data_IF_771844994360
#
_entry.id   IF_771844994360
#
_cell.length_a   1.000
_cell.length_b   1.000
_cell.length_c   1.000
_cell.angle_alpha   90.00
_cell.angle_beta   90.00
_cell.angle_gamma   90.00
#
_symmetry.space_group_name_H-M   'P 1'
#
loop_
_entity.id
_entity.type
_entity.pdbx_description
1 polymer ?
#
# COMPACT_ATOMS: atom_id res chain seq x y z
N UNK A 1 -4.03 3.02 -16.46
CA UNK A 1 -3.00 4.07 -15.56
C UNK A 1 -4.41 4.91 -14.50
N UNK A 2 -5.72 5.24 -15.00
CA UNK A 2 -6.67 5.88 -13.59
C UNK A 2 -7.55 5.31 -13.08
N UNK A 3 -7.58 3.51 -13.42
CA UNK A 3 -8.32 2.96 -12.98
C UNK A 3 -7.75 2.38 -11.59
N UNK A 4 -6.60 2.15 -10.94
CA UNK A 4 -5.54 1.69 -10.38
C UNK A 4 -5.24 2.43 -9.13
N UNK A 5 -5.43 4.08 -9.54
CA UNK A 5 -5.42 5.07 -8.49
C UNK A 5 -6.83 5.17 -7.53
N UNK A 6 -7.86 4.88 -8.41
CA UNK A 6 -9.26 4.71 -7.74
C UNK A 6 -9.21 3.56 -6.87
N UNK A 7 -8.49 2.55 -7.45
CA UNK A 7 -8.70 0.89 -6.48
C UNK A 7 -8.08 1.84 -5.25
N UNK A 8 -6.61 2.23 -5.27
CA UNK A 8 -5.54 2.34 -4.04
C UNK A 8 -6.25 3.86 -3.12
N UNK A 9 -6.39 4.41 -3.56
CA UNK A 9 -7.30 5.30 -2.89
C UNK A 9 -8.92 5.13 -2.28
N UNK A 10 -9.29 4.25 -2.99
CA UNK A 10 -10.93 3.70 -2.31
C UNK A 10 -10.19 2.52 -1.08
N UNK A 11 -9.48 1.71 -1.65
CA UNK A 11 -8.61 0.84 -0.47
C UNK A 11 -8.04 1.37 0.48
N UNK A 12 -7.86 2.57 0.56
CA UNK A 12 -6.85 3.21 2.07
C UNK A 12 -8.19 3.97 2.73
N UNK A 13 -9.11 4.61 1.86
CA UNK A 13 -9.81 5.09 2.55
C UNK A 13 -11.43 4.37 3.64
N UNK A 14 -11.55 3.10 2.63
CA UNK A 14 -12.53 2.53 3.37
C UNK A 14 -12.35 0.85 3.76
N UNK A 15 -11.04 0.30 3.91
CA UNK A 15 -10.50 -0.54 4.40
C UNK A 15 -9.34 -0.36 5.34
N UNK A 16 -8.44 0.46 5.08
CA UNK A 16 -7.18 0.56 5.52
C UNK A 16 -7.30 2.12 6.35
N UNK A 17 -7.84 2.13 6.80
CA UNK A 17 -7.99 3.61 7.92
C UNK A 17 -9.58 3.79 8.35
N UNK A 18 -9.33 3.86 9.38
CA UNK A 18 -10.49 4.31 9.87
C UNK A 18 -11.51 5.78 9.73
N UNK A 19 -12.87 5.70 9.77
CA UNK A 19 -13.18 6.71 8.85
C UNK A 19 -13.31 8.27 9.56
N UNK A 20 -12.22 7.84 10.17
CA UNK A 20 -12.51 9.16 11.21
C UNK A 20 -10.67 9.52 11.15
N UNK A 21 -10.18 9.12 10.61
CA UNK A 21 -8.87 9.48 9.75
C UNK A 21 -8.68 10.34 8.32
N UNK A 22 -8.05 11.31 8.60
CA UNK A 22 -7.38 12.11 7.38
C UNK A 22 -6.53 11.40 6.49
N UNK A 23 -7.32 10.70 5.87
CA UNK A 23 -6.21 9.87 4.61
C UNK A 23 -5.87 10.68 3.36
N UNK A 24 -4.40 10.69 2.88
CA UNK A 24 -3.76 11.09 1.66
C UNK A 24 -2.93 10.41 1.00
N UNK A 25 -3.02 9.92 -0.44
CA UNK A 25 -2.37 9.03 -0.94
C UNK A 25 -0.90 9.91 -1.72
N UNK A 26 0.12 9.79 -1.47
CA UNK A 26 1.41 10.15 -1.26
C UNK A 26 1.86 9.93 -3.38
N UNK A 27 1.98 8.68 -3.26
CA UNK A 27 2.51 7.82 -4.26
C UNK A 27 1.33 6.95 -5.06
N UNK A 28 1.79 6.47 -6.28
CA UNK A 28 1.03 4.94 -6.47
C UNK A 28 2.01 4.46 -7.97
N UNK A 29 2.26 3.47 -7.79
CA UNK A 29 3.17 2.72 -9.00
C UNK A 29 2.26 1.22 -9.80
N UNK A 30 2.42 1.16 -10.69
CA UNK A 30 2.29 0.00 -11.42
C UNK A 30 3.54 -0.94 -11.54
N UNK A 31 4.23 -1.98 -11.41
CA UNK A 31 4.96 -2.79 -11.32
C UNK A 31 4.46 -4.46 -11.80
N UNK A 32 5.11 -4.40 -13.58
CA UNK A 32 5.21 -5.82 -13.37
C UNK A 32 5.97 -6.80 -13.07
N UNK A 33 5.74 -7.78 -12.43
CA UNK A 33 6.49 -9.10 -11.93
C UNK A 33 6.01 -10.20 -12.17
N UNK A 34 7.02 -11.06 -13.64
CA UNK A 34 6.32 -12.35 -14.17
C UNK A 34 5.44 -12.24 -14.61
N UNK A 35 5.01 -11.09 -15.37
CA UNK A 35 4.07 -11.70 -15.99
C UNK A 35 2.51 -10.77 -14.97
N UNK A 36 2.64 -10.73 -13.84
CA UNK A 36 1.70 -10.37 -13.00
C UNK A 36 1.86 -8.87 -12.16
N UNK A 37 0.91 -8.44 -12.68
CA UNK A 37 1.08 -6.74 -12.16
C UNK A 37 0.77 -6.61 -10.81
N UNK A 38 1.33 -5.60 -9.91
CA UNK A 38 1.66 -5.77 -8.60
C UNK A 38 1.50 -3.55 -8.57
N UNK A 39 0.63 -3.58 -7.45
CA UNK A 39 0.25 -1.89 -7.42
C UNK A 39 0.58 -1.91 -6.20
N UNK A 40 1.68 -0.90 -6.09
CA UNK A 40 2.58 -0.53 -4.90
C UNK A 40 2.09 1.02 -4.69
N UNK A 41 1.63 1.40 -3.52
CA UNK A 41 0.90 2.86 -3.14
C UNK A 41 1.87 3.46 -1.51
N UNK A 42 1.82 4.64 -1.53
CA UNK A 42 2.09 5.36 -0.64
C UNK A 42 1.02 6.25 -0.16
N UNK A 43 0.66 6.46 1.54
CA UNK A 43 -0.29 7.14 2.43
C UNK A 43 0.27 7.33 3.58
N UNK A 44 -0.87 8.41 3.97
CA UNK A 44 -0.28 8.83 4.64
C UNK A 44 -1.97 8.84 5.85
N UNK A 45 -2.35 8.23 7.02
CA UNK A 45 -3.36 8.36 7.64
C UNK A 45 -3.35 9.51 9.17
N UNK A 46 -4.20 10.25 8.76
CA UNK A 46 -3.52 11.14 10.11
C UNK A 46 -5.18 11.50 11.05
N UNK A 47 -4.30 11.48 12.42
CA UNK A 47 -5.46 11.48 13.21
C UNK A 47 -5.11 12.33 14.33
N UNK A 48 -5.71 12.74 15.43
CA UNK A 48 -5.61 14.32 16.09
C UNK A 48 -4.06 14.33 16.70
N UNK A 49 -3.52 13.42 17.17
CA UNK A 49 -1.92 12.98 17.81
C UNK A 49 -0.81 12.08 17.61
N UNK A 50 -1.30 11.74 16.12
CA UNK A 50 -0.72 10.55 15.61
C UNK A 50 -1.03 10.51 13.93
N UNK A 51 -0.07 10.33 13.23
CA UNK A 51 -0.10 10.24 11.54
C UNK A 51 0.89 8.56 11.74
N UNK A 52 0.33 7.60 10.90
CA UNK A 52 0.93 6.70 10.39
C UNK A 52 1.11 6.98 8.97
N UNK A 53 2.41 6.82 8.76
CA UNK A 53 3.01 6.60 7.68
C UNK A 53 2.83 5.23 6.75
N UNK A 54 1.75 4.44 5.79
CA UNK A 54 2.25 3.63 4.88
C UNK A 54 2.20 2.89 3.69
N UNK A 55 3.16 2.26 3.53
CA UNK A 55 2.92 1.63 2.20
C UNK A 55 1.61 0.55 1.94
N UNK A 56 1.32 -0.06 1.15
CA UNK A 56 0.86 -1.05 0.20
C UNK A 56 1.35 -1.45 -0.75
N UNK A 57 1.13 -3.13 -0.96
CA UNK A 57 0.99 -3.37 -2.14
C UNK A 57 -0.70 -4.27 -2.66
N UNK A 58 -0.62 -4.49 -3.98
CA UNK A 58 -2.16 -5.16 -4.28
C UNK A 58 -1.70 -5.77 -5.48
N UNK A 59 -2.52 -7.12 -5.38
CA UNK A 59 -2.15 -8.40 -7.06
C UNK A 59 -3.05 -8.73 -6.83
N UNK A 60 -3.95 -8.97 -7.87
CA UNK A 60 -4.77 -10.18 -8.78
C UNK A 60 -4.76 -11.36 -8.64
N UNK A 61 -4.46 -12.37 -7.95
CA UNK A 61 -3.84 -13.95 -8.35
C UNK A 61 -5.05 -14.62 -8.44
N UNK A 62 -5.29 -16.04 -9.17
CA UNK A 62 -6.37 -16.87 -8.97
C UNK A 62 -7.80 -16.27 -8.45
N UNK A 63 -8.27 -15.53 -9.18
CA UNK A 63 -9.47 -15.02 -8.79
C UNK A 63 -9.41 -14.18 -7.44
N UNK A 64 -8.50 -14.02 -6.81
CA UNK A 64 -8.22 -13.57 -5.27
C UNK A 64 -7.89 -12.03 -5.20
N UNK A 65 -8.28 -11.08 -4.62
CA UNK A 65 -7.65 -10.13 -4.01
C UNK A 65 -6.60 -10.16 -2.93
N UNK A 66 -4.99 -9.73 -3.18
CA UNK A 66 -4.13 -9.98 -2.14
C UNK A 66 -3.52 -8.37 -2.19
N UNK A 67 -3.54 -8.14 -0.51
CA UNK A 67 -2.72 -6.86 -0.12
C UNK A 67 -2.14 -6.82 1.37
N UNK A 68 -1.08 -6.61 1.26
CA UNK A 68 0.11 -5.95 2.21
C UNK A 68 0.15 -4.64 2.18
N UNK A 69 -0.04 -4.35 3.62
CA UNK A 69 0.05 -3.12 3.99
C UNK A 69 1.29 -2.61 5.18
N UNK A 70 1.86 -1.98 5.03
CA UNK A 70 3.08 -2.25 6.30
C UNK A 70 3.20 -0.60 6.51
N UNK A 71 3.67 -0.22 7.42
CA UNK A 71 3.68 1.17 8.09
C UNK A 71 4.36 1.55 9.55
N UNK A 72 4.47 3.01 9.56
CA UNK A 72 5.30 3.17 10.86
C UNK A 72 4.54 4.56 11.14
N UNK A 73 5.20 5.41 11.92
CA UNK A 73 4.74 6.50 13.03
C UNK A 73 5.23 7.36 12.04
N UNK A 74 4.55 8.69 11.36
CA UNK A 74 5.76 9.31 10.48
C UNK A 74 6.50 10.30 11.01
N UNK A 75 6.63 9.99 12.30
CA UNK A 75 8.10 10.53 13.42
C UNK A 75 9.13 9.90 12.92
N UNK A 76 8.84 8.40 12.78
CA UNK A 76 10.03 6.75 12.35
C UNK A 76 10.24 7.06 11.08
N UNK A 77 9.54 7.48 9.87
CA UNK A 77 9.49 7.03 8.63
C UNK A 77 10.86 7.13 7.97
N UNK A 78 11.77 8.31 8.46
CA UNK A 78 12.74 8.11 7.61
C UNK A 78 13.81 7.24 8.61
N UNK A 79 13.53 6.54 9.55
CA UNK A 79 14.53 5.46 10.01
C UNK A 79 13.79 3.84 9.71
N UNK A 80 12.78 3.98 9.31
CA UNK A 80 11.74 2.90 8.72
C UNK A 80 11.63 2.55 7.15
N UNK A 81 11.60 4.00 6.46
CA UNK A 81 11.04 3.91 4.94
C UNK A 81 12.07 2.78 4.35
N UNK A 82 13.14 2.50 4.32
CA UNK A 82 13.85 1.44 3.73
C UNK A 82 13.58 0.12 3.78
N UNK A 83 13.58 -0.14 4.98
CA UNK A 83 13.02 -1.52 5.61
C UNK A 83 11.55 -1.91 4.69
N UNK A 84 10.94 -0.87 5.23
CA UNK A 84 9.39 -0.95 4.73
C UNK A 84 8.92 -0.57 3.12
N UNK A 85 9.97 -0.20 2.50
CA UNK A 85 9.97 -0.69 0.92
C UNK A 85 10.14 -1.87 1.02
N UNK A 86 11.48 -2.57 1.50
CA UNK A 86 12.11 -3.79 0.91
C UNK A 86 10.99 -4.76 1.56
N UNK A 87 10.08 -4.78 2.52
CA UNK A 87 8.70 -5.78 2.70
C UNK A 87 7.98 -5.54 1.44
N UNK A 88 7.62 -4.51 1.09
CA UNK A 88 6.69 -3.97 -0.35
C UNK A 88 6.94 -5.02 -1.40
N UNK A 89 8.20 -4.49 -1.81
CA UNK A 89 9.14 -4.92 -2.73
C UNK A 89 9.30 -6.64 -2.79
N UNK A 90 9.44 -7.34 -1.24
CA UNK A 90 9.67 -8.58 -1.25
C UNK A 90 7.91 -9.38 -1.70
N UNK A 91 7.45 -8.61 -1.57
CA UNK A 91 5.75 -9.18 -1.54
C UNK A 91 5.31 -9.93 -2.75
N UNK A 92 5.47 -11.01 -2.87
CA UNK A 92 5.33 -11.85 -4.21
C UNK A 92 4.20 -13.19 -4.10
N UNK A 93 3.66 -13.11 -4.57
CA UNK A 93 2.22 -14.61 -4.70
C UNK A 93 3.11 -15.62 -5.41
N UNK A 94 3.59 -16.61 -4.82
CA UNK A 94 4.40 -17.85 -5.58
C UNK A 94 2.91 -18.93 -5.91
N UNK A 95 2.53 -18.40 -7.19
CA UNK A 95 1.69 -18.88 -7.67
C UNK A 95 2.19 -20.82 -7.95
N UNK A 96 2.63 -22.27 -7.57
CA UNK A 96 2.93 -23.11 -8.58
C UNK A 96 1.56 -23.59 -9.37
N UNK A 97 1.81 -23.74 -10.78
CA UNK A 97 1.31 -23.67 -11.92
C UNK A 97 1.17 -25.44 -11.82
#
# INVERSE_FOLDING_TARGET
>A
MCCFLQVAEALVRKVLSPPTQKTKLIEAKETDIDGRAYYTFEFTAQAPNFTRHALGTITIANGKFYTLATGASERRWDKMKDRLHTIVDSFKIETKV
#
